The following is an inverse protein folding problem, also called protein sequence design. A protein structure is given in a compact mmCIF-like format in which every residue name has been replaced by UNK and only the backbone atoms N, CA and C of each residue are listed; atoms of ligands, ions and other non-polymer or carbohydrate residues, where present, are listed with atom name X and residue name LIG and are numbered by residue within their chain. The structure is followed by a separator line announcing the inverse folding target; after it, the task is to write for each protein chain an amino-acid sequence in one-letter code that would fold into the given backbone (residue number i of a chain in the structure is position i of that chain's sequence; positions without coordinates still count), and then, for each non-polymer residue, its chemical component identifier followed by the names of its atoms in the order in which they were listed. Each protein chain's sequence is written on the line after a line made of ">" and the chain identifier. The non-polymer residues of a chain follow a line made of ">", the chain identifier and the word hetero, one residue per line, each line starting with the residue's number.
data_IF_755709450147
#
_entry.id   IF_755709450147
#
_cell.length_a   1.000
_cell.length_b   1.000
_cell.length_c   1.000
_cell.angle_alpha   90.00
_cell.angle_beta   90.00
_cell.angle_gamma   90.00
#
_symmetry.space_group_name_H-M   'P 1'
#
loop_
_entity.id
_entity.type
_entity.pdbx_description
1 polymer ?
#
# COMPACT_ATOMS: atom_id res chain seq x y z
N UNK A 1 19.32 -39.78 -66.61
CA UNK A 1 20.50 -39.90 -67.45
C UNK A 1 21.61 -39.31 -65.90
N UNK A 2 22.54 -38.94 -65.47
CA UNK A 2 23.17 -38.34 -64.57
C UNK A 2 22.60 -37.54 -63.29
N UNK A 3 23.05 -37.91 -62.29
CA UNK A 3 23.36 -37.55 -60.79
C UNK A 3 25.18 -36.57 -60.98
N UNK A 4 24.56 -35.88 -59.79
CA UNK A 4 26.09 -35.21 -58.82
C UNK A 4 25.56 -34.70 -58.32
N UNK A 5 26.01 -35.45 -57.35
CA UNK A 5 26.63 -35.00 -55.74
C UNK A 5 27.28 -34.26 -55.81
N UNK A 6 27.13 -33.78 -54.27
CA UNK A 6 27.84 -32.24 -53.82
C UNK A 6 28.08 -33.31 -52.42
N UNK A 7 29.57 -33.29 -52.49
CA UNK A 7 30.27 -33.83 -50.88
C UNK A 7 29.98 -32.43 -50.03
N UNK A 8 29.66 -32.11 -48.73
CA UNK A 8 30.35 -30.71 -48.06
C UNK A 8 30.50 -31.10 -46.80
N UNK A 9 31.86 -31.08 -46.83
CA UNK A 9 33.15 -31.40 -46.06
C UNK A 9 32.84 -30.70 -44.45
N UNK A 10 32.32 -31.21 -43.82
CA UNK A 10 32.43 -30.90 -42.33
C UNK A 10 34.01 -30.45 -41.49
N UNK A 11 34.10 -29.16 -41.10
CA UNK A 11 35.16 -28.77 -40.93
C UNK A 11 34.60 -28.37 -39.03
N UNK A 12 35.49 -29.49 -38.28
CA UNK A 12 35.04 -29.64 -36.95
C UNK A 12 35.93 -28.36 -36.21
N UNK A 13 35.22 -27.57 -35.76
CA UNK A 13 35.50 -26.44 -34.73
C UNK A 13 36.08 -26.82 -33.38
N UNK A 14 36.93 -26.57 -32.92
CA UNK A 14 36.88 -27.39 -31.59
C UNK A 14 37.38 -25.77 -30.50
N UNK A 15 36.08 -25.74 -29.98
CA UNK A 15 36.04 -24.42 -29.08
C UNK A 15 36.89 -24.89 -27.71
N UNK A 16 37.47 -24.57 -27.63
CA UNK A 16 38.63 -24.88 -26.05
C UNK A 16 37.90 -23.81 -25.31
N UNK A 17 36.73 -24.41 -24.23
CA UNK A 17 36.16 -23.75 -22.89
C UNK A 17 37.58 -22.77 -22.17
N UNK A 18 37.21 -21.68 -22.05
CA UNK A 18 37.60 -21.20 -20.96
C UNK A 18 37.24 -21.27 -19.74
N UNK A 19 37.36 -21.99 -18.51
CA UNK A 19 37.31 -22.13 -17.35
C UNK A 19 37.31 -20.89 -16.89
N UNK A 20 36.42 -20.17 -16.72
CA UNK A 20 36.74 -18.53 -15.56
C UNK A 20 36.41 -19.09 -14.20
N UNK A 21 37.59 -19.51 -13.46
CA UNK A 21 37.18 -19.00 -12.07
C UNK A 21 36.23 -18.09 -11.58
N UNK A 22 35.24 -18.47 -11.00
CA UNK A 22 34.16 -17.79 -10.28
C UNK A 22 35.06 -17.48 -8.69
N UNK A 23 35.74 -16.47 -8.70
CA UNK A 23 36.16 -15.60 -7.64
C UNK A 23 34.73 -15.49 -7.06
N UNK A 24 34.56 -16.44 -5.67
CA UNK A 24 33.49 -16.42 -4.93
C UNK A 24 33.41 -14.96 -4.00
N UNK A 25 32.97 -13.61 -4.47
CA UNK A 25 32.59 -12.35 -3.84
C UNK A 25 32.69 -13.04 -2.22
N UNK A 26 33.15 -12.97 -1.03
CA UNK A 26 32.42 -13.35 0.23
C UNK A 26 31.05 -12.03 -0.07
N UNK A 27 29.75 -12.47 0.65
CA UNK A 27 28.78 -11.47 0.33
C UNK A 27 29.19 -10.51 1.42
N UNK A 28 29.06 -9.13 1.08
CA UNK A 28 29.11 -8.11 2.08
C UNK A 28 28.89 -8.33 3.64
N UNK A 29 29.73 -8.45 4.38
CA UNK A 29 29.30 -8.25 6.13
C UNK A 29 28.25 -7.29 6.17
N UNK A 30 26.64 -7.84 6.68
CA UNK A 30 25.92 -6.96 7.05
C UNK A 30 26.34 -5.84 7.83
N UNK A 31 26.48 -4.46 8.23
CA UNK A 31 26.36 -3.86 8.77
C UNK A 31 25.78 -4.28 10.26
N UNK A 32 26.72 -4.45 11.07
CA UNK A 32 26.41 -4.66 12.84
C UNK A 32 24.85 -3.80 12.59
N UNK A 33 23.93 -4.26 12.93
CA UNK A 33 22.80 -3.68 13.34
C UNK A 33 22.90 -2.70 14.51
N UNK A 34 23.02 -1.32 14.09
CA UNK A 34 23.30 -0.62 15.13
C UNK A 34 22.21 -0.04 16.00
N UNK A 35 22.66 -0.34 17.45
CA UNK A 35 21.77 -0.18 18.34
C UNK A 35 21.59 1.13 18.93
N UNK A 36 20.10 1.35 19.20
CA UNK A 36 19.60 2.74 19.47
C UNK A 36 19.08 2.29 20.73
N UNK A 37 19.25 3.18 21.91
CA UNK A 37 18.15 3.22 23.28
C UNK A 37 17.63 4.58 22.97
N UNK A 38 16.56 4.56 22.89
CA UNK A 38 15.62 4.96 23.13
C UNK A 38 15.08 5.65 24.95
N UNK A 39 15.42 6.59 25.85
CA UNK A 39 15.37 6.73 27.24
C UNK A 39 13.95 7.15 27.02
N UNK A 40 12.75 6.65 27.46
CA UNK A 40 11.35 7.15 27.65
C UNK A 40 10.87 7.67 28.92
N UNK A 41 10.29 8.47 29.24
CA UNK A 41 10.22 9.08 30.79
C UNK A 41 8.60 8.33 31.03
N UNK A 42 8.30 8.42 30.03
CA UNK A 42 6.58 7.86 29.81
C UNK A 42 6.28 7.25 28.76
N UNK A 43 5.78 5.80 29.05
CA UNK A 43 5.82 4.87 27.93
C UNK A 43 4.32 3.80 28.08
N UNK A 44 3.55 3.98 27.08
CA UNK A 44 2.40 3.11 26.78
C UNK A 44 2.46 1.91 25.92
N UNK A 45 3.44 1.13 26.21
CA UNK A 45 3.54 0.03 24.96
C UNK A 45 2.60 -1.17 24.70
N UNK A 46 1.15 -0.74 25.80
CA UNK A 46 0.46 -1.70 25.74
C UNK A 46 -0.83 -1.20 25.85
N UNK A 47 -1.68 -0.58 24.98
CA UNK A 47 -3.36 0.58 24.79
C UNK A 47 -3.88 -0.31 25.37
N UNK A 48 -4.23 -1.40 25.40
CA UNK A 48 -5.16 -1.97 26.06
C UNK A 48 -5.34 -2.28 26.99
N UNK A 49 -4.30 -2.42 27.97
CA UNK A 49 -4.12 -2.05 29.37
C UNK A 49 -4.28 -0.70 29.82
N UNK A 50 -4.09 0.18 29.06
CA UNK A 50 -4.15 1.48 29.45
C UNK A 50 -2.81 2.16 31.00
N UNK A 51 -2.12 0.99 31.08
CA UNK A 51 -1.08 0.99 32.29
C UNK A 51 0.15 1.92 31.72
N UNK A 52 0.52 3.01 32.02
CA UNK A 52 1.67 4.04 31.24
C UNK A 52 2.50 3.63 32.61
N UNK A 53 3.55 3.37 31.77
CA UNK A 53 5.51 2.55 32.73
C UNK A 53 5.99 4.15 32.65
N UNK A 54 7.19 4.09 33.65
CA UNK A 54 7.56 5.34 33.85
C UNK A 54 9.62 4.60 33.91
N UNK A 55 10.14 5.88 33.39
CA UNK A 55 11.42 5.77 33.32
C UNK A 55 11.87 4.14 32.79
N UNK A 56 11.80 4.24 31.05
CA UNK A 56 12.24 2.97 30.51
C UNK A 56 13.15 3.39 29.58
N UNK A 57 13.48 1.76 29.17
CA UNK A 57 14.70 2.14 27.66
C UNK A 57 13.91 0.82 26.58
N UNK A 58 13.75 2.06 25.63
CA UNK A 58 13.64 1.05 24.41
C UNK A 58 14.83 0.48 23.57
N UNK A 59 15.38 -0.53 23.57
CA UNK A 59 16.36 -1.26 23.16
C UNK A 59 16.02 -1.33 21.78
N UNK A 60 16.72 -0.50 20.56
CA UNK A 60 16.13 -1.24 19.38
C UNK A 60 17.51 -1.94 18.55
N UNK A 61 17.62 -2.93 17.65
CA UNK A 61 18.24 -2.89 17.06
C UNK A 61 17.79 -3.34 15.11
N UNK A 62 18.66 -2.49 14.44
CA UNK A 62 17.90 -2.36 13.38
C UNK A 62 16.60 -1.87 13.31
N UNK A 63 15.59 -2.49 12.34
CA UNK A 63 13.95 -1.72 12.83
C UNK A 63 13.17 -2.63 13.76
N UNK A 64 14.08 -3.15 15.09
CA UNK A 64 13.27 -3.87 16.12
C UNK A 64 13.60 -3.57 17.15
N UNK A 65 12.17 -3.29 17.84
CA UNK A 65 12.49 -3.23 19.29
C UNK A 65 12.53 -4.63 19.95
N UNK A 66 13.90 -4.77 20.47
CA UNK A 66 14.46 -6.08 20.97
C UNK A 66 14.44 -6.20 22.56
N UNK A 67 14.23 -5.45 23.26
CA UNK A 67 13.87 -5.38 24.67
C UNK A 67 13.22 -4.00 24.94
N UNK A 68 12.71 -3.91 26.34
CA UNK A 68 11.95 -2.68 27.28
C UNK A 68 12.64 -3.28 28.79
N UNK A 69 13.67 -2.41 28.81
CA UNK A 69 14.61 -2.24 29.71
C UNK A 69 13.97 -1.44 31.22
N UNK A 70 13.75 -1.38 32.46
CA UNK A 70 14.05 -0.89 33.36
C UNK A 70 14.99 0.52 33.76
N UNK A 71 14.88 2.06 33.98
CA UNK A 71 15.68 2.92 33.83
C UNK A 71 16.36 3.31 32.40
N UNK A 72 16.96 4.68 32.64
CA UNK A 72 17.56 4.81 31.62
C UNK A 72 19.06 4.07 31.40
N UNK A 73 19.20 3.39 30.37
CA UNK A 73 20.60 2.47 29.83
C UNK A 73 20.70 2.67 28.65
N UNK A 74 22.14 2.60 28.45
CA UNK A 74 22.79 2.87 27.14
C UNK A 74 23.33 4.15 26.97
N UNK A 75 24.68 3.52 26.38
CA UNK A 75 25.56 5.41 26.12
C UNK A 75 26.25 5.38 25.25
N UNK A 76 26.59 6.62 23.98
CA UNK A 76 27.02 6.44 23.32
C UNK A 76 28.95 6.45 23.46
N UNK A 77 29.11 6.05 24.66
CA UNK A 77 30.12 5.70 24.14
C UNK A 77 30.62 4.12 24.40
N UNK A 78 29.34 3.33 24.14
CA UNK A 78 29.35 1.81 24.59
C UNK A 78 28.93 1.15 22.70
N UNK A 79 28.95 2.64 21.74
CA UNK A 79 28.74 2.26 20.21
C UNK A 79 27.65 2.49 19.71
N UNK A 80 26.23 2.60 20.68
CA UNK A 80 24.63 2.56 20.99
C UNK A 80 24.54 4.17 20.60
N UNK A 81 23.68 4.32 19.71
CA UNK A 81 22.87 6.02 19.58
C UNK A 81 21.72 6.09 20.85
N UNK A 82 22.29 7.54 21.41
CA UNK A 82 21.04 7.45 22.67
C UNK A 82 19.99 8.76 21.83
N UNK A 83 18.86 8.18 22.04
CA UNK A 83 17.63 8.85 21.34
C UNK A 83 16.59 9.75 23.06
N UNK A 84 17.08 10.73 23.44
CA UNK A 84 16.98 11.58 25.19
C UNK A 84 15.31 11.72 24.43
N UNK A 85 14.22 10.95 25.16
CA UNK A 85 12.86 11.12 25.46
C UNK A 85 12.49 11.44 26.85
N UNK A 86 13.25 11.48 27.64
CA UNK A 86 12.83 11.18 29.17
C UNK A 86 11.72 12.22 29.84
N UNK A 87 11.31 13.54 29.04
CA UNK A 87 10.50 14.12 29.10
C UNK A 87 8.89 13.55 28.35
N UNK A 88 9.18 13.01 27.46
CA UNK A 88 8.46 12.54 26.48
C UNK A 88 7.06 11.74 27.02
N UNK A 89 6.11 11.71 25.94
CA UNK A 89 5.28 10.59 26.59
C UNK A 89 5.25 9.79 25.08
N UNK A 90 5.46 8.53 24.96
CA UNK A 90 6.21 7.82 23.90
C UNK A 90 4.80 6.53 24.00
N UNK A 91 4.49 6.09 22.75
CA UNK A 91 3.44 5.49 22.59
C UNK A 91 3.48 4.57 21.20
N UNK A 92 3.06 3.41 20.94
CA UNK A 92 3.04 2.48 19.52
C UNK A 92 2.37 4.10 18.46
N UNK A 93 2.61 3.77 16.98
CA UNK A 93 2.81 4.30 16.07
C UNK A 93 1.06 4.34 16.12
N UNK A 94 0.18 5.63 15.42
CA UNK A 94 -1.22 5.56 15.28
C UNK A 94 -1.50 5.11 14.09
N UNK A 95 -2.57 4.25 14.05
CA UNK A 95 -3.19 3.32 12.86
C UNK A 95 -4.24 3.97 12.39
N UNK A 96 -4.83 4.88 11.19
CA UNK A 96 -5.59 5.21 10.79
C UNK A 96 -6.22 4.08 9.53
N UNK A 97 -7.18 3.64 9.98
CA UNK A 97 -7.40 3.01 9.09
C UNK A 97 -8.97 3.31 7.67
N UNK A 98 -8.74 4.85 7.69
CA UNK A 98 -9.22 5.27 6.34
C UNK A 98 -8.60 6.61 5.49
N UNK A 99 -7.82 6.31 4.90
CA UNK A 99 -7.17 7.45 4.39
C UNK A 99 -7.34 7.15 2.55
N UNK A 100 -7.25 8.70 2.03
CA UNK A 100 -6.90 8.50 0.92
C UNK A 100 -5.30 9.88 0.29
N UNK A 101 -4.28 9.30 0.11
CA UNK A 101 -3.23 9.56 0.49
C UNK A 101 -2.74 10.50 -1.13
N UNK A 102 -3.69 9.32 -2.01
CA UNK A 102 -3.03 10.03 -3.33
C UNK A 102 -4.10 11.17 -4.22
N UNK A 103 -5.29 11.80 -3.36
CA UNK A 103 -5.67 12.88 -3.50
C UNK A 103 -6.28 14.02 -2.41
N UNK A 104 -6.41 15.51 -2.95
CA UNK A 104 -6.72 16.01 -1.74
C UNK A 104 -8.35 16.67 -2.62
N UNK A 105 -9.69 16.65 -1.34
CA UNK A 105 -10.55 17.63 -2.22
C UNK A 105 -10.21 19.10 -1.85
N UNK A 106 -10.48 19.89 -3.18
CA UNK A 106 -10.19 21.14 -3.43
C UNK A 106 -11.43 21.17 -4.35
N UNK A 107 -11.33 22.48 -5.08
CA UNK A 107 -12.31 23.53 -5.88
C UNK A 107 -11.84 22.69 -7.25
N UNK A 108 -10.87 22.38 -7.13
CA UNK A 108 -10.55 21.65 -8.73
C UNK A 108 -10.47 20.48 -8.64
N UNK A 109 -10.83 19.51 -8.04
CA UNK A 109 -10.25 18.03 -6.98
C UNK A 109 -11.42 17.37 -8.91
N UNK A 110 -12.46 18.12 -9.53
CA UNK A 110 -13.09 17.05 -10.74
C UNK A 110 -12.09 17.73 -12.30
N UNK A 111 -11.27 18.30 -12.11
CA UNK A 111 -10.21 18.83 -13.38
C UNK A 111 -9.05 17.86 -12.97
N UNK A 112 -8.51 17.47 -11.62
CA UNK A 112 -7.27 16.84 -11.16
C UNK A 112 -7.74 15.33 -11.84
N UNK A 113 -9.06 15.08 -12.05
CA UNK A 113 -8.82 13.54 -12.42
C UNK A 113 -8.66 13.40 -13.84
N UNK A 114 -8.73 14.79 -14.84
CA UNK A 114 -7.94 14.79 -15.85
C UNK A 114 -6.87 15.71 -16.40
N UNK A 115 -6.13 15.91 -15.37
CA UNK A 115 -4.91 16.91 -15.79
C UNK A 115 -4.05 16.17 -15.14
N UNK A 116 -4.24 14.89 -14.04
CA UNK A 116 -3.02 15.03 -13.34
C UNK A 116 -2.95 13.38 -13.72
N UNK A 117 -1.75 12.98 -13.62
CA UNK A 117 -1.44 11.46 -14.13
C UNK A 117 -1.21 11.03 -13.12
N UNK A 118 -1.10 9.57 -13.14
CA UNK A 118 -0.79 8.46 -12.03
C UNK A 118 0.86 8.77 -10.93
N UNK A 119 1.50 9.22 -12.28
CA UNK A 119 2.82 9.90 -11.52
C UNK A 119 2.84 11.10 -10.84
N UNK A 120 2.09 11.98 -10.80
CA UNK A 120 1.47 13.33 -10.31
C UNK A 120 0.73 12.92 -9.11
N UNK A 121 -0.23 12.07 -8.89
CA UNK A 121 -0.98 11.24 -7.72
C UNK A 121 0.14 10.43 -7.23
N UNK A 122 0.89 9.82 -7.83
CA UNK A 122 2.35 9.49 -6.68
C UNK A 122 2.85 10.44 -6.10
N UNK A 123 3.77 11.50 -6.26
CA UNK A 123 3.95 12.54 -5.83
C UNK A 123 3.07 13.31 -4.99
N UNK A 124 2.01 13.72 -5.09
CA UNK A 124 0.76 13.96 -3.92
C UNK A 124 1.22 12.94 -2.71
N UNK A 125 0.47 12.01 -3.33
CA UNK A 125 0.54 10.68 -1.70
C UNK A 125 2.13 10.62 -1.10
N UNK A 126 3.35 11.05 -1.82
CA UNK A 126 4.50 11.30 -1.06
C UNK A 126 4.68 11.91 -0.04
N UNK A 127 3.86 13.40 -0.73
CA UNK A 127 3.80 14.54 0.26
C UNK A 127 3.11 13.92 1.35
N UNK A 128 1.69 13.58 0.97
CA UNK A 128 0.79 13.09 2.10
C UNK A 128 0.91 12.15 3.37
N UNK A 129 1.46 11.52 2.45
CA UNK A 129 2.19 10.20 3.07
C UNK A 129 3.24 10.60 4.44
N UNK A 130 4.20 11.33 4.12
CA UNK A 130 5.43 12.55 4.80
C UNK A 130 4.52 12.96 6.08
N UNK A 131 3.71 13.82 5.89
CA UNK A 131 2.77 14.40 6.56
C UNK A 131 1.74 13.62 7.46
N UNK A 132 1.41 12.75 7.16
CA UNK A 132 0.77 11.45 7.82
C UNK A 132 1.48 10.71 8.48
N UNK A 133 2.65 10.03 8.42
CA UNK A 133 3.96 9.59 9.11
C UNK A 133 4.81 10.60 10.51
N UNK A 134 4.52 11.95 10.03
CA UNK A 134 5.27 13.25 11.21
C UNK A 134 3.93 13.75 11.69
N UNK A 135 2.62 13.22 11.80
CA UNK A 135 1.35 13.42 12.77
C UNK A 135 1.21 12.29 13.74
N UNK A 136 2.57 10.77 13.47
CA UNK A 136 2.59 9.81 14.42
C UNK A 136 1.96 8.61 13.79
N UNK A 137 0.91 8.75 12.61
CA UNK A 137 0.86 7.46 12.14
C UNK A 137 1.61 6.79 11.33
N UNK A 138 1.84 5.07 11.76
CA UNK A 138 3.26 4.76 11.15
C UNK A 138 2.33 3.41 10.66
N UNK A 139 0.73 3.63 10.52
CA UNK A 139 0.07 2.50 9.35
C UNK A 139 -0.86 2.90 8.90
N UNK A 140 -1.67 3.12 7.61
CA UNK A 140 -2.62 3.58 7.02
C UNK A 140 -3.08 2.58 6.12
N UNK A 141 -4.76 2.55 6.12
CA UNK A 141 -5.46 1.70 5.08
C UNK A 141 -5.98 2.74 4.12
N UNK A 142 -5.21 2.88 3.10
CA UNK A 142 -5.80 4.01 1.77
C UNK A 142 -6.83 3.04 0.87
N UNK A 143 -8.12 3.20 1.43
CA UNK A 143 -9.29 2.59 0.57
C UNK A 143 -9.70 3.54 -0.15
N UNK A 144 -9.08 4.05 -1.55
CA UNK A 144 -9.56 4.71 -2.73
C UNK A 144 -8.70 5.64 -2.97
N UNK A 145 -7.52 5.13 -5.00
CA UNK A 145 -7.11 6.01 -5.46
C UNK A 145 -7.05 4.87 -6.70
N UNK A 146 -6.80 6.41 -7.59
CA UNK A 146 -6.81 6.36 -9.02
C UNK A 146 -5.90 5.08 -9.73
N UNK A 147 -6.22 4.26 -10.97
CA UNK A 147 -5.15 3.91 -10.76
C UNK A 147 -4.11 3.11 -10.57
N UNK A 148 -2.41 2.85 -10.82
CA UNK A 148 -1.59 2.35 -9.83
C UNK A 148 -0.77 3.25 -9.25
N UNK A 149 -1.09 4.79 -8.93
CA UNK A 149 -0.70 5.47 -7.85
C UNK A 149 -0.29 5.01 -6.64
N UNK A 150 -1.17 4.61 -5.77
CA UNK A 150 -1.33 4.66 -4.60
C UNK A 150 -0.33 3.06 -4.47
N UNK A 151 -0.31 2.14 -5.71
CA UNK A 151 0.21 0.99 -5.10
C UNK A 151 1.99 1.19 -5.83
N UNK A 152 2.83 2.21 -6.07
CA UNK A 152 3.86 2.49 -7.06
C UNK A 152 4.18 3.23 -5.43
N UNK A 153 3.31 4.41 -4.47
CA UNK A 153 3.69 4.84 -3.49
C UNK A 153 4.03 3.79 -1.90
N UNK A 154 2.95 2.65 -2.45
CA UNK A 154 3.14 1.54 -0.95
C UNK A 154 4.77 1.19 -1.02
N UNK A 155 4.62 0.68 -2.23
CA UNK A 155 6.04 -0.23 -2.81
C UNK A 155 7.27 0.75 -2.26
N UNK A 156 7.02 2.35 -2.95
CA UNK A 156 8.52 2.62 -2.65
C UNK A 156 8.86 3.21 -1.38
N UNK A 157 7.98 3.12 -0.26
CA UNK A 157 7.96 3.54 0.90
C UNK A 157 8.10 1.98 1.60
N UNK A 158 7.98 1.09 1.14
CA UNK A 158 8.64 0.03 1.63
C UNK A 158 9.78 -0.58 1.27
N UNK A 159 10.52 -0.36 -0.26
CA UNK A 159 11.69 0.19 -0.34
C UNK A 159 12.65 0.82 0.40
N UNK A 160 12.27 2.08 1.34
CA UNK A 160 12.63 2.77 1.58
C UNK A 160 13.45 4.35 0.75
N UNK A 161 12.40 4.06 -0.80
CA UNK A 161 12.71 5.04 -1.38
C UNK A 161 12.41 6.75 -1.04
N UNK A 162 11.05 6.30 -0.24
CA UNK A 162 10.28 7.38 0.12
C UNK A 162 9.52 7.30 1.67
N UNK A 163 9.95 8.56 2.62
CA UNK A 163 9.47 8.33 3.77
C UNK A 163 8.29 8.03 3.84
N UNK A 164 7.03 7.25 4.32
CA UNK A 164 5.90 7.28 4.80
C UNK A 164 5.58 6.32 5.44
N UNK A 165 4.54 6.31 6.05
CA UNK A 165 3.82 4.94 7.18
C UNK A 165 3.42 3.67 6.08
N UNK A 166 3.69 2.54 6.88
CA UNK A 166 3.30 1.07 6.14
C UNK A 166 1.76 1.53 5.54
N UNK A 167 1.58 1.31 4.13
CA UNK A 167 0.27 1.32 3.52
C UNK A 167 -0.27 0.11 3.30
N UNK A 168 -1.86 -0.24 3.25
CA UNK A 168 -2.79 -1.26 3.09
C UNK A 168 -3.32 -0.20 2.26
N UNK A 169 -2.98 -1.05 0.57
CA UNK A 169 -3.61 -0.51 -0.34
C UNK A 169 -4.96 -1.11 -0.94
N UNK A 170 -6.09 -0.55 -1.44
CA UNK A 170 -7.20 -0.94 -2.21
C UNK A 170 -7.13 -0.44 -3.78
N UNK A 171 -6.61 0.39 -3.93
CA UNK A 171 -6.66 1.15 -5.26
C UNK A 171 -8.05 1.90 -5.48
N UNK A 172 -8.21 1.63 -7.08
CA UNK A 172 -9.97 1.35 -7.39
C UNK A 172 -10.81 0.57 -6.31
N UNK A 173 -11.85 1.43 -6.02
CA UNK A 173 -12.95 0.82 -5.10
C UNK A 173 -13.98 0.34 -5.86
N UNK A 174 -14.40 -1.03 -5.68
CA UNK A 174 -15.76 -2.00 -6.64
C UNK A 174 -16.98 -1.09 -6.46
N UNK A 175 -17.45 -0.59 -7.11
CA UNK A 175 -18.99 0.50 -7.17
C UNK A 175 -20.00 -0.45 -8.21
N UNK A 176 -21.14 -0.20 -8.28
CA UNK A 176 -21.75 -0.72 -9.13
C UNK A 176 -22.43 0.71 -10.41
N UNK A 177 -22.76 0.14 -11.47
CA UNK A 177 -23.24 1.40 -12.28
C UNK A 177 -24.14 2.68 -11.66
N UNK A 178 -23.80 3.40 -11.81
CA UNK A 178 -24.84 4.91 -11.30
C UNK A 178 -24.85 4.79 -9.55
N UNK A 179 -23.44 3.96 -9.14
CA UNK A 179 -23.41 3.96 -7.66
C UNK A 179 -22.41 5.30 -7.31
N UNK A 180 -22.42 5.32 -5.82
CA UNK A 180 -21.51 6.04 -5.07
C UNK A 180 -19.80 6.27 -6.02
N UNK A 181 -19.58 5.20 -6.19
CA UNK A 181 -18.12 5.29 -6.69
C UNK A 181 -17.67 5.22 -8.52
N UNK A 182 -19.04 5.77 -8.79
CA UNK A 182 -18.93 5.25 -10.09
C UNK A 182 -19.22 6.80 -10.67
N UNK A 183 -19.13 7.40 -11.68
CA UNK A 183 -19.07 8.82 -11.84
C UNK A 183 -20.41 8.83 -12.68
N UNK A 184 -21.03 9.63 -12.13
CA UNK A 184 -22.33 10.19 -12.60
C UNK A 184 -22.97 11.78 -12.97
N UNK A 185 -23.29 12.15 -13.81
CA UNK A 185 -23.86 13.75 -13.94
C UNK A 185 -23.17 14.65 -14.47
N UNK A 186 -22.47 13.55 -15.48
CA UNK A 186 -21.72 14.00 -16.82
C UNK A 186 -22.12 13.62 -18.52
N UNK A 187 -21.70 13.87 -19.55
CA UNK A 187 -22.45 13.59 -21.14
C UNK A 187 -21.55 12.12 -20.52
N UNK A 188 -22.27 10.90 -21.46
CA UNK A 188 -21.68 10.07 -21.47
C UNK A 188 -20.19 9.52 -22.15
N UNK A 189 -19.83 10.82 -23.43
CA UNK A 189 -18.75 10.72 -24.10
C UNK A 189 -17.44 11.03 -23.03
N UNK A 190 -17.82 11.78 -22.07
CA UNK A 190 -17.23 12.32 -20.61
C UNK A 190 -17.50 10.78 -19.35
N UNK A 191 -18.16 10.62 -19.19
CA UNK A 191 -18.00 9.26 -18.17
C UNK A 191 -17.18 8.13 -18.15
N UNK A 192 -16.73 8.03 -19.78
CA UNK A 192 -15.92 6.94 -20.09
C UNK A 192 -14.20 7.57 -19.78
N UNK A 193 -14.48 9.00 -19.89
CA UNK A 193 -12.73 9.07 -19.59
C UNK A 193 -12.87 8.80 -18.14
N UNK A 194 -13.74 8.67 -17.13
CA UNK A 194 -13.71 8.89 -15.56
C UNK A 194 -13.77 7.12 -14.85
N UNK A 195 -14.96 6.53 -16.11
CA UNK A 195 -14.84 4.99 -15.35
C UNK A 195 -13.97 4.19 -15.21
N UNK A 196 -13.98 4.04 -13.79
CA UNK A 196 -12.59 2.40 -13.43
C UNK A 196 -13.14 1.50 -14.53
N UNK A 197 -12.45 0.33 -14.35
CA UNK A 197 -12.36 -1.03 -14.29
C UNK A 197 -12.61 -1.94 -13.43
N UNK A 198 -13.39 -0.81 -12.33
CA UNK A 198 -14.37 -1.92 -11.03
C UNK A 198 -15.61 -1.58 -10.73
N UNK A 199 -16.29 -0.74 -11.76
CA UNK A 199 -17.67 -0.60 -12.19
C UNK A 199 -18.10 -1.94 -12.36
N UNK A 200 -19.52 -2.19 -11.59
CA UNK A 200 -19.66 -4.18 -12.11
C UNK A 200 -21.12 -3.95 -12.19
N UNK A 201 -21.78 -4.82 -12.80
CA UNK A 201 -23.34 -5.04 -12.73
C UNK A 201 -23.66 -6.43 -12.72
N UNK A 202 -24.32 -6.81 -11.61
CA UNK A 202 -24.43 -8.40 -11.77
C UNK A 202 -23.04 -9.15 -10.96
N UNK A 203 -23.71 -10.34 -10.11
CA UNK A 203 -22.11 -11.51 -9.24
C UNK A 203 -21.29 -11.48 -9.68
N UNK A 204 -21.49 -11.69 -11.40
CA UNK A 204 -20.18 -12.55 -12.24
C UNK A 204 -19.51 -11.49 -12.83
N UNK A 205 -19.52 -10.13 -13.12
CA UNK A 205 -19.48 -9.11 -13.19
C UNK A 205 -18.42 -8.71 -11.93
N UNK A 206 -19.53 -8.57 -10.95
CA UNK A 206 -18.52 -7.65 -9.48
C UNK A 206 -17.09 -8.54 -9.12
N UNK A 207 -17.31 -10.20 -9.43
CA UNK A 207 -16.64 -11.16 -9.00
C UNK A 207 -15.00 -10.58 -10.15
N UNK A 208 -15.41 -10.30 -11.13
CA UNK A 208 -14.50 -9.75 -12.25
C UNK A 208 -13.94 -8.84 -11.54
N UNK A 209 -14.71 -7.65 -10.93
CA UNK A 209 -13.35 -6.41 -10.79
C UNK A 209 -12.86 -6.65 -9.47
N UNK A 210 -13.28 -7.45 -8.43
CA UNK A 210 -12.68 -7.92 -7.45
C UNK A 210 -11.14 -8.91 -7.59
N UNK A 211 -11.54 -9.62 -8.67
CA UNK A 211 -9.99 -10.56 -9.24
C UNK A 211 -9.27 -9.11 -9.90
N UNK A 212 -9.63 -8.06 -10.99
CA UNK A 212 -8.88 -6.90 -11.27
C UNK A 212 -8.20 -6.29 -10.21
N UNK A 213 -8.95 -5.91 -9.32
CA UNK A 213 -8.43 -5.00 -8.20
C UNK A 213 -7.05 -5.84 -7.57
N UNK A 214 -7.42 -7.36 -7.25
CA UNK A 214 -6.06 -7.99 -6.53
C UNK A 214 -4.83 -8.56 -8.04
N UNK A 215 -5.38 -8.00 -9.11
CA UNK A 215 -4.47 -8.26 -10.12
C UNK A 215 -3.63 -7.10 -9.99
N UNK A 216 -4.38 -5.78 -9.69
CA UNK A 216 -3.38 -4.64 -9.52
C UNK A 216 -2.81 -4.80 -8.44
N UNK A 217 -2.66 -5.44 -7.63
CA UNK A 217 -2.00 -5.69 -6.49
C UNK A 217 -2.39 -4.80 -5.03
N UNK A 218 -4.08 -4.99 -5.38
CA UNK A 218 -4.61 -4.69 -3.92
C UNK A 218 -4.81 -5.33 -2.64
N UNK A 219 -4.18 -4.86 -1.64
CA UNK A 219 -3.62 -5.55 -0.20
C UNK A 219 -5.21 -6.06 0.36
N UNK A 220 -6.62 -5.07 -0.39
CA UNK A 220 -8.08 -5.39 0.51
C UNK A 220 -8.71 -5.03 -0.61
N UNK A 221 -9.76 -4.96 -0.56
CA UNK A 221 -11.00 -4.68 -1.67
C UNK A 221 -12.08 -3.65 -0.73
N UNK A 222 -11.73 -2.80 -1.42
CA UNK A 222 -13.11 -1.72 -0.91
C UNK A 222 -14.33 -1.57 -1.92
N UNK A 223 -15.68 -1.17 -1.24
CA UNK A 223 -16.45 -1.20 -1.98
C UNK A 223 -17.34 -0.43 -1.33
N UNK A 224 -18.37 0.18 -2.20
CA UNK A 224 -19.08 1.75 -1.95
C UNK A 224 -20.56 0.67 -1.48
N UNK A 225 -20.99 0.30 -0.61
CA UNK A 225 -21.96 -0.42 -0.63
C UNK A 225 -23.19 0.39 -0.43
N UNK A 226 -23.42 1.39 0.09
CA UNK A 226 -24.48 2.39 -0.05
C UNK A 226 -24.08 3.64 -0.54
N UNK A 227 -25.19 4.31 -0.74
CA UNK A 227 -24.76 5.74 -1.24
C UNK A 227 -24.04 6.67 -0.25
N UNK A 228 -23.45 7.64 -0.34
CA UNK A 228 -22.51 8.08 0.52
C UNK A 228 -23.29 10.12 0.48
N UNK A 229 -23.13 10.60 1.72
CA UNK A 229 -23.40 12.22 1.77
C UNK A 229 -23.19 12.88 0.56
N UNK A 230 -21.68 12.71 -0.26
CA UNK A 230 -21.41 13.73 -1.13
C UNK A 230 -21.88 13.08 -2.51
N UNK A 231 -22.66 12.05 -2.61
CA UNK A 231 -23.12 11.38 -3.66
C UNK A 231 -24.11 11.62 -4.52
N UNK A 232 -24.39 12.24 -6.01
CA UNK A 232 -25.24 13.15 -6.75
C UNK A 232 -26.11 11.46 -7.32
N UNK A 233 -26.32 10.94 -6.52
CA UNK A 233 -27.25 9.48 -7.00
C UNK A 233 -29.06 9.75 -6.25
N UNK A 234 -30.11 9.17 -6.94
CA UNK A 234 -30.94 9.55 -6.79
C UNK A 234 -32.18 8.35 -5.47
N UNK A 235 -30.70 7.06 -5.11
CA UNK A 235 -30.70 6.35 -4.31
C UNK A 235 -30.41 6.89 -3.09
N UNK A 236 -29.49 8.22 -2.78
CA UNK A 236 -29.44 8.87 -1.44
C UNK A 236 -28.27 8.07 -0.79
N UNK A 237 -28.64 7.56 0.49
CA UNK A 237 -27.72 6.82 1.20
C UNK A 237 -28.19 5.28 1.32
N UNK A 238 -28.46 4.88 1.07
CA UNK A 238 -29.57 3.35 0.66
C UNK A 238 -28.30 2.52 -0.25
N UNK A 239 -28.39 0.94 0.13
CA UNK A 239 -28.31 0.14 -0.61
C UNK A 239 -27.84 -0.03 -1.56
N UNK A 240 -26.72 -0.55 -2.41
CA UNK A 240 -26.61 0.31 -3.90
C UNK A 240 -26.09 -1.33 -4.61
N UNK A 241 -25.49 -1.81 -3.66
CA UNK A 241 -25.13 -3.54 -4.54
C UNK A 241 -26.84 -4.33 -4.04
N UNK A 242 -27.02 -5.27 -4.83
CA UNK A 242 -27.90 -6.72 -4.40
C UNK A 242 -26.99 -7.84 -3.13
N UNK A 243 -27.78 -8.06 -2.91
CA UNK A 243 -27.30 -9.20 -1.97
C UNK A 243 -26.64 -10.40 -2.23
N UNK A 244 -26.92 -10.83 -3.53
CA UNK A 244 -25.94 -11.13 -4.73
C UNK A 244 -25.05 -10.69 -5.05
N UNK A 245 -24.38 -9.64 -5.35
CA UNK A 245 -23.57 -9.17 -6.26
C UNK A 245 -22.61 -8.76 -4.42
N UNK A 246 -23.30 -8.48 -2.75
CA UNK A 246 -22.21 -8.67 -1.67
C UNK A 246 -21.40 -9.91 -2.19
N UNK A 247 -22.19 -10.72 -1.91
CA UNK A 247 -22.21 -12.38 -1.73
C UNK A 247 -21.15 -12.76 -2.56
N UNK A 248 -21.33 -12.09 -3.76
CA UNK A 248 -20.32 -12.74 -4.77
C UNK A 248 -19.15 -12.09 -4.34
N UNK A 249 -18.89 -10.17 -4.41
CA UNK A 249 -17.23 -9.78 -4.00
C UNK A 249 -16.34 -10.54 -2.75
N UNK A 250 -17.51 -10.90 -2.08
CA UNK A 250 -17.12 -11.07 -0.77
C UNK A 250 -16.37 -12.92 -1.01
N UNK A 251 -17.25 -13.66 -1.55
CA UNK A 251 -16.53 -15.06 -2.16
C UNK A 251 -15.29 -15.13 -3.04
N UNK A 252 -15.38 -13.56 -3.31
CA UNK A 252 -13.92 -13.43 -4.34
C UNK A 252 -12.97 -13.31 -4.20
N UNK A 253 -13.36 -12.00 -3.36
CA UNK A 253 -11.94 -11.38 -2.17
C UNK A 253 -11.85 -12.46 -1.32
N UNK A 254 -12.13 -13.55 -0.80
CA UNK A 254 -11.75 -14.36 0.19
C UNK A 254 -10.84 -15.37 -0.18
N UNK A 255 -11.66 -15.87 -1.60
CA UNK A 255 -10.73 -16.98 -2.23
C UNK A 255 -9.25 -16.89 -3.01
N UNK A 256 -9.22 -15.41 -3.27
CA UNK A 256 -7.96 -15.00 -3.35
C UNK A 256 -7.40 -14.06 -2.31
N UNK A 257 -7.39 -14.91 -0.57
CA UNK A 257 -6.97 -14.38 0.47
C UNK A 257 -7.00 -13.13 0.86
N UNK A 258 -8.04 -12.10 0.17
CA UNK A 258 -8.13 -10.82 0.69
C UNK A 258 -9.73 -10.32 1.32
N UNK A 259 -9.30 -9.26 2.02
CA UNK A 259 -10.58 -9.09 2.84
C UNK A 259 -11.58 -7.91 2.06
N UNK A 260 -12.44 -7.80 2.93
CA UNK A 260 -13.78 -6.20 2.09
C UNK A 260 -14.07 -5.50 3.23
N UNK A 261 -13.74 -4.62 2.70
CA UNK A 261 -14.23 -3.73 3.65
C UNK A 261 -15.12 -2.48 2.60
N UNK A 262 -15.81 -1.48 3.12
CA UNK A 262 -17.28 -0.81 3.01
C UNK A 262 -17.09 0.45 3.17
N UNK A 263 -17.57 1.30 2.56
CA UNK A 263 -18.09 2.85 2.65
C UNK A 263 -19.58 2.28 2.69
N UNK A 264 -20.20 2.49 3.87
CA UNK A 264 -21.74 2.78 4.52
C UNK A 264 -21.81 3.54 5.41
N UNK A 265 -22.57 4.30 4.93
CA UNK A 265 -23.87 5.19 5.13
C UNK A 265 -25.22 5.06 6.01
N UNK A 266 -25.65 4.39 4.84
CA UNK A 266 -27.06 3.81 5.60
C UNK A 266 -27.38 2.43 5.89
#
# INVERSE_FOLDING_TARGET
>A
MKASGWIAALAGLSLAGAVSAQTSATPPVSPEARTTFVQVGRLLDDPSSGRVQRDKTLVIQGNRIVEVQDGFVGSEAGGGEVVDLRTAFVLPGLIDSHVHLTGEQSANSRLDGVTQSNADQAFIGARNARKTLNAGFTTVADLGATGESIFALRDAIRRGDVPGPRIIAAGDGVSIHGGHGDVNGYREDVMHLFSGQNICSGPEDCMRAVRLSVRSGADIIKITATGGVLSNTAAGLGQQFSDAELAGIVEAAHKMGRQVTAHAHG
#
